data_IF_218987282882
#
_entry.id   IF_218987282882
#
_cell.length_a   1.000
_cell.length_b   1.000
_cell.length_c   1.000
_cell.angle_alpha   90.00
_cell.angle_beta   90.00
_cell.angle_gamma   90.00
#
_symmetry.space_group_name_H-M   'P 1'
#
loop_
_entity.id
_entity.type
_entity.pdbx_description
1 polymer ?
#
# COMPACT_ATOMS: atom_id res chain seq x y z
N UNK A 1 -45.07 -4.62 -5.78
CA UNK A 1 -43.16 -4.62 -5.80
C UNK A 1 -43.05 -3.00 -5.98
N UNK A 2 -42.82 -2.40 -4.78
CA UNK A 2 -42.01 -0.89 -4.63
C UNK A 2 -40.29 -1.25 -5.08
N UNK A 3 -40.32 -0.81 -6.73
CA UNK A 3 -39.28 -0.52 -6.72
C UNK A 3 -38.26 0.45 -5.45
N UNK A 4 -37.48 -0.07 -4.91
CA UNK A 4 -36.52 0.99 -3.82
C UNK A 4 -35.80 1.75 -4.71
N UNK A 5 -36.54 3.26 -4.86
CA UNK A 5 -35.67 4.38 -5.36
C UNK A 5 -34.62 4.63 -4.69
N UNK A 6 -33.69 4.30 -5.19
CA UNK A 6 -31.92 4.02 -4.67
C UNK A 6 -32.02 6.17 -4.24
N UNK A 7 -31.89 6.79 -3.37
CA UNK A 7 -31.85 7.87 -2.90
C UNK A 7 -30.44 8.34 -4.39
N UNK A 8 -30.73 9.31 -4.91
CA UNK A 8 -29.86 10.11 -6.05
C UNK A 8 -28.96 10.87 -5.32
N UNK A 9 -27.69 10.50 -4.55
CA UNK A 9 -26.89 10.61 -4.30
C UNK A 9 -26.06 11.08 -5.42
N UNK A 10 -25.19 11.86 -5.50
CA UNK A 10 -24.63 12.69 -7.01
C UNK A 10 -23.68 11.41 -7.20
N UNK A 11 -22.66 11.68 -6.00
CA UNK A 11 -21.40 10.92 -5.44
C UNK A 11 -21.70 9.84 -4.54
N UNK A 12 -20.74 8.83 -4.24
CA UNK A 12 -20.49 7.72 -3.34
C UNK A 12 -19.52 8.77 -2.21
N UNK A 13 -19.35 8.31 -0.92
CA UNK A 13 -18.26 9.38 0.13
C UNK A 13 -17.37 7.84 0.21
N UNK A 14 -16.35 8.32 0.19
CA UNK A 14 -15.00 6.98 0.15
C UNK A 14 -13.98 7.65 1.17
N UNK A 15 -13.61 6.78 1.60
CA UNK A 15 -12.27 7.04 3.18
C UNK A 15 -11.29 6.13 2.73
N UNK A 16 -10.19 7.19 2.41
CA UNK A 16 -8.70 6.40 2.12
C UNK A 16 -8.25 6.61 3.62
N UNK A 17 -7.54 5.36 4.12
CA UNK A 17 -6.88 6.07 5.36
C UNK A 17 -5.16 5.33 5.00
N UNK A 18 -4.08 6.51 5.35
CA UNK A 18 -3.23 6.30 4.71
C UNK A 18 -2.80 7.18 3.27
N UNK A 19 -3.91 7.73 3.21
CA UNK A 19 -4.26 8.21 1.88
C UNK A 19 -2.94 9.59 1.25
N UNK A 20 -2.55 9.98 2.26
CA UNK A 20 -1.05 10.68 1.84
C UNK A 20 0.60 9.99 1.63
N UNK A 21 0.15 8.78 1.64
CA UNK A 21 1.08 7.47 1.32
C UNK A 21 1.39 7.53 -0.19
N UNK A 22 2.53 6.24 -0.82
CA UNK A 22 2.55 5.73 -1.66
C UNK A 22 1.06 5.18 -2.15
N UNK A 23 0.54 4.04 -2.05
CA UNK A 23 -0.40 3.52 -2.59
C UNK A 23 -1.66 4.37 -2.39
N UNK A 24 -1.88 5.04 -1.40
CA UNK A 24 -3.28 6.18 -0.78
C UNK A 24 -3.34 7.23 -1.96
N UNK A 25 -1.75 7.46 -2.41
CA UNK A 25 -2.56 8.94 -2.54
C UNK A 25 -2.50 8.76 -4.58
N UNK A 26 -2.38 7.82 -5.17
CA UNK A 26 -2.48 7.47 -6.20
C UNK A 26 -3.93 6.88 -5.98
N UNK A 27 -4.90 5.82 -5.08
CA UNK A 27 -5.84 5.49 -4.77
C UNK A 27 -6.74 6.76 -4.88
N UNK A 28 -6.83 7.37 -3.78
CA UNK A 28 -7.20 8.86 -3.90
C UNK A 28 -7.52 9.83 -5.34
N UNK A 29 -6.39 10.13 -6.41
CA UNK A 29 -6.37 10.56 -7.14
C UNK A 29 -7.22 9.60 -8.06
N UNK A 30 -7.45 8.13 -7.98
CA UNK A 30 -8.01 7.49 -9.10
C UNK A 30 -9.41 7.64 -8.57
N UNK A 31 -9.61 7.80 -7.34
CA UNK A 31 -10.93 7.67 -6.87
C UNK A 31 -11.75 8.73 -7.18
N UNK A 32 -11.13 10.03 -6.86
CA UNK A 32 -11.35 11.50 -7.48
C UNK A 32 -12.22 11.87 -8.49
N UNK A 33 -12.34 10.79 -9.93
CA UNK A 33 -13.54 10.89 -11.06
C UNK A 33 -14.20 10.58 -10.67
N UNK A 34 -14.84 9.48 -9.24
CA UNK A 34 -15.88 9.01 -9.82
C UNK A 34 -16.67 9.20 -7.79
N UNK A 35 -15.99 9.53 -6.91
CA UNK A 35 -16.03 9.91 -5.35
C UNK A 35 -15.67 11.26 -4.72
N UNK A 36 -16.59 11.82 -3.98
CA UNK A 36 -16.15 11.93 -3.00
C UNK A 36 -15.21 11.88 -1.93
N UNK A 37 -14.04 11.69 -1.96
CA UNK A 37 -12.61 11.71 -1.38
C UNK A 37 -12.30 11.99 -0.15
N UNK A 38 -12.28 11.78 0.80
CA UNK A 38 -11.62 11.42 2.32
C UNK A 38 -10.75 11.04 2.72
N UNK A 39 -9.67 11.72 2.70
CA UNK A 39 -8.35 11.15 2.74
C UNK A 39 -7.57 10.85 4.13
N UNK A 40 -7.82 10.52 4.85
CA UNK A 40 -7.20 10.32 6.54
C UNK A 40 -5.83 9.93 6.76
N UNK A 41 -5.03 10.54 7.10
CA UNK A 41 -3.51 10.39 7.62
C UNK A 41 -3.02 11.19 8.47
N UNK A 42 -1.86 11.00 9.49
CA UNK A 42 -1.23 10.98 10.46
C UNK A 42 -0.32 11.96 10.01
N UNK A 43 0.53 11.64 8.94
CA UNK A 43 1.73 11.98 8.77
C UNK A 43 2.96 11.63 9.20
N UNK A 44 2.69 10.48 10.17
CA UNK A 44 4.14 10.14 10.38
C UNK A 44 4.88 9.63 9.63
N UNK A 45 4.80 8.59 8.40
CA UNK A 45 5.64 7.98 7.76
C UNK A 45 5.17 8.52 6.26
N UNK A 46 4.35 9.11 5.74
CA UNK A 46 3.57 10.17 4.57
C UNK A 46 4.30 11.41 4.47
N UNK A 47 4.10 11.48 3.44
CA UNK A 47 4.20 12.99 2.77
C UNK A 47 3.34 13.91 2.28
N UNK A 48 2.70 14.85 2.75
CA UNK A 48 1.61 15.90 2.23
C UNK A 48 1.54 16.64 0.78
N UNK A 49 3.17 16.15 0.39
CA UNK A 49 3.43 16.15 -0.98
C UNK A 49 2.88 15.24 -2.09
N UNK A 50 2.81 14.26 -1.47
CA UNK A 50 1.87 13.42 -2.58
C UNK A 50 0.23 13.71 -2.95
N UNK A 51 -0.26 14.68 -2.07
CA UNK A 51 -1.66 14.85 -2.20
C UNK A 51 -1.82 16.37 -2.49
N UNK A 52 -0.95 17.39 -2.68
CA UNK A 52 -1.04 18.42 -2.79
C UNK A 52 -1.87 18.97 -4.03
N UNK A 53 -1.73 18.45 -4.73
CA UNK A 53 -2.38 18.97 -6.54
C UNK A 53 -4.10 18.46 -6.02
N UNK A 54 -4.40 17.22 -5.14
CA UNK A 54 -5.63 16.67 -4.77
C UNK A 54 -6.32 18.07 -3.75
N UNK A 55 -5.71 18.79 -3.13
CA UNK A 55 -6.13 19.57 -1.84
C UNK A 55 -7.33 20.97 -3.01
N UNK A 56 -6.62 20.75 -3.93
CA UNK A 56 -7.58 22.21 -4.83
C UNK A 56 -8.66 21.80 -5.56
N UNK A 57 -9.33 20.43 -5.08
CA UNK A 57 -10.44 19.45 -5.68
C UNK A 57 -11.37 19.89 -4.97
N UNK A 58 -12.59 20.25 -4.97
CA UNK A 58 -14.24 20.40 -3.67
C UNK A 58 -14.53 19.01 -3.66
N UNK A 59 -14.48 17.93 -4.24
CA UNK A 59 -14.46 16.58 -3.58
C UNK A 59 -13.69 16.06 -3.33
N UNK A 60 -12.30 16.48 -2.82
CA UNK A 60 -11.33 16.01 -2.23
C UNK A 60 -11.10 16.90 -0.40
N UNK A 61 -11.21 15.46 0.39
CA UNK A 61 -10.69 16.36 1.95
C UNK A 61 -9.73 15.92 2.60
N UNK A 62 -8.59 16.47 2.68
CA UNK A 62 -7.93 15.73 4.07
C UNK A 62 -8.03 16.20 5.41
N UNK A 63 -8.02 14.92 6.41
CA UNK A 63 -8.21 15.29 7.47
C UNK A 63 -7.06 14.30 8.03
N UNK A 64 -6.25 15.45 8.36
CA UNK A 64 -4.89 15.24 9.39
C UNK A 64 -5.06 14.28 10.99
N UNK A 65 -5.52 13.05 11.11
CA UNK A 65 -5.79 12.24 11.93
C UNK A 65 -5.21 10.77 12.75
N UNK A 66 -5.14 10.79 13.13
CA UNK A 66 -4.39 8.76 13.68
C UNK A 66 -5.30 7.90 14.08
N UNK A 67 -5.66 7.31 12.95
CA UNK A 67 -6.53 6.01 13.59
C UNK A 67 -6.63 4.84 14.34
N UNK A 68 -5.24 5.19 14.95
CA UNK A 68 -5.08 4.36 16.02
C UNK A 68 -6.11 4.57 16.72
N UNK A 69 -6.47 5.79 16.96
CA UNK A 69 -7.49 6.54 18.02
C UNK A 69 -8.82 6.00 17.39
N UNK A 70 -10.26 5.96 18.46
CA UNK A 70 -11.25 5.94 18.39
C UNK A 70 -12.04 7.33 17.32
N UNK A 71 -12.45 6.87 16.04
CA UNK A 71 -12.86 7.78 15.04
C UNK A 71 -14.34 8.32 14.87
N UNK A 72 -14.92 9.62 15.19
CA UNK A 72 -16.07 9.77 14.87
C UNK A 72 -16.00 10.76 14.17
N UNK A 73 -16.65 10.65 12.65
CA UNK A 73 -16.90 11.29 11.59
C UNK A 73 -17.74 13.08 11.75
N UNK A 74 -18.51 12.82 12.82
CA UNK A 74 -18.82 13.80 12.87
C UNK A 74 -18.81 15.05 13.63
N UNK A 75 -17.45 15.08 14.01
CA UNK A 75 -16.89 15.86 14.68
C UNK A 75 -15.67 16.65 13.99
N UNK A 76 -15.72 16.16 12.31
CA UNK A 76 -15.23 16.86 11.62
C UNK A 76 -16.21 18.29 10.56
N UNK A 77 -16.17 19.17 10.72
CA UNK A 77 -17.14 20.21 9.94
C UNK A 77 -16.36 20.27 8.32
N UNK A 78 -15.39 19.97 8.27
CA UNK A 78 -15.05 19.63 6.96
C UNK A 78 -15.71 18.65 6.24
N UNK A 79 -16.42 17.77 6.22
CA UNK A 79 -17.22 16.96 6.08
C UNK A 79 -18.97 17.13 5.64
N UNK A 80 -19.20 18.32 6.06
CA UNK A 80 -20.34 18.91 6.00
C UNK A 80 -20.82 18.82 4.44
N UNK A 81 -19.51 19.40 3.79
CA UNK A 81 -19.75 19.39 1.94
C UNK A 81 -20.04 18.11 1.62
N UNK A 82 -19.37 17.06 2.11
CA UNK A 82 -20.04 15.47 1.76
C UNK A 82 -21.25 14.86 1.86
N UNK A 83 -22.20 15.86 3.00
CA UNK A 83 -22.85 15.11 3.18
C UNK A 83 -23.17 14.08 4.57
N UNK A 84 -22.20 13.45 4.78
CA UNK A 84 -21.75 12.47 5.50
C UNK A 84 -22.63 11.93 7.07
N UNK A 85 -23.25 13.16 7.26
CA UNK A 85 -23.94 12.98 8.53
C UNK A 85 -25.51 11.94 7.83
N UNK A 86 -25.83 12.29 6.22
CA UNK A 86 -26.98 11.80 5.91
C UNK A 86 -26.65 10.75 5.10
N UNK A 87 -25.61 11.04 4.28
CA UNK A 87 -25.04 9.81 3.04
C UNK A 87 -24.55 8.65 3.58
N UNK A 88 -23.48 8.73 4.86
CA UNK A 88 -22.46 8.00 5.46
C UNK A 88 -21.94 7.82 4.54
N UNK A 89 -21.21 6.77 4.36
CA UNK A 89 -19.60 6.55 3.95
C UNK A 89 -19.92 4.99 3.40
N UNK A 90 -19.62 5.07 1.79
CA UNK A 90 -19.93 3.56 1.08
C UNK A 90 -18.93 2.48 1.09
N UNK A 91 -17.73 3.13 0.98
CA UNK A 91 -16.28 2.39 0.87
C UNK A 91 -15.36 2.88 1.74
N UNK A 92 -14.38 2.07 2.45
CA UNK A 92 -13.20 2.39 3.23
C UNK A 92 -12.03 1.49 2.68
N UNK A 93 -11.09 2.56 1.83
CA UNK A 93 -9.89 1.61 1.68
C UNK A 93 -8.96 1.94 3.08
N UNK A 94 -8.79 0.59 3.48
CA UNK A 94 -7.72 0.83 4.78
C UNK A 94 -6.29 0.32 4.30
N UNK A 95 -5.52 1.35 4.40
CA UNK A 95 -3.94 1.46 3.96
C UNK A 95 -3.07 2.01 4.57
N UNK A 96 -3.58 2.71 6.35
CA UNK A 96 -3.00 3.13 6.96
C UNK A 96 -2.11 2.27 7.81
N UNK A 97 -0.38 2.22 7.41
CA UNK A 97 0.14 1.27 8.03
C UNK A 97 1.94 1.24 7.88
N UNK A 98 3.05 1.42 8.74
CA UNK A 98 4.08 1.80 8.28
C UNK A 98 4.84 0.38 7.65
N UNK A 99 5.85 0.33 6.45
CA UNK A 99 5.63 -0.26 6.22
C UNK A 99 6.84 -0.97 5.36
N UNK A 100 8.05 -0.13 5.56
CA UNK A 100 9.39 0.56 5.10
C UNK A 100 10.24 -0.72 5.91
N UNK A 101 11.42 -1.14 6.02
CA UNK A 101 12.33 -1.50 6.21
C UNK A 101 12.79 -0.96 7.76
N UNK A 102 13.38 0.09 7.38
CA UNK A 102 13.57 1.66 8.57
C UNK A 102 12.50 1.13 9.55
N UNK A 103 11.35 1.64 8.95
CA UNK A 103 10.30 1.48 10.17
C UNK A 103 10.05 0.36 10.61
N UNK A 104 10.34 -0.60 10.31
CA UNK A 104 10.56 -1.84 11.62
C UNK A 104 11.44 -1.80 12.55
N UNK A 105 12.61 -0.38 12.58
CA UNK A 105 13.40 -0.31 13.70
C UNK A 105 12.86 0.44 14.78
N UNK A 106 12.12 1.75 13.60
CA UNK A 106 12.12 2.90 14.58
C UNK A 106 10.59 3.15 15.18
N UNK A 107 9.69 2.43 13.86
CA UNK A 107 8.49 2.99 14.29
C UNK A 107 7.83 1.21 14.39
N UNK A 108 8.67 -0.02 15.24
CA UNK A 108 7.82 -1.28 15.59
C UNK A 108 6.25 -1.05 15.97
N UNK A 109 6.12 -0.35 17.56
CA UNK A 109 4.87 0.11 17.94
C UNK A 109 3.94 0.53 17.07
N UNK A 110 3.91 1.46 16.46
CA UNK A 110 3.09 1.90 14.96
C UNK A 110 2.86 1.14 14.57
N UNK A 111 3.25 0.35 14.06
CA UNK A 111 3.02 -0.85 12.94
C UNK A 111 2.31 -1.73 13.93
N UNK A 112 2.57 -2.07 15.39
CA UNK A 112 1.65 -3.18 15.94
C UNK A 112 0.70 -2.35 15.90
N UNK A 113 0.01 -1.15 16.48
CA UNK A 113 -1.51 -0.80 16.72
C UNK A 113 -1.49 -0.47 15.00
N UNK A 114 -1.06 -0.30 14.11
CA UNK A 114 -2.25 -0.22 12.69
C UNK A 114 -1.96 -1.28 12.04
N UNK A 115 -2.26 -2.52 12.56
CA UNK A 115 -2.69 -3.48 12.53
C UNK A 115 -3.45 -4.18 13.52
N UNK A 116 -3.65 -3.43 14.50
CA UNK A 116 -4.18 -3.70 16.28
C UNK A 116 -5.54 -2.67 16.27
N UNK A 117 -5.15 -1.43 16.87
CA UNK A 117 -6.17 -0.53 17.13
C UNK A 117 -6.45 -0.07 16.13
N UNK A 118 -5.93 0.44 14.82
CA UNK A 118 -6.51 1.20 13.75
C UNK A 118 -7.30 0.05 13.23
N UNK A 119 -7.13 -1.28 12.95
CA UNK A 119 -8.45 -2.08 12.57
C UNK A 119 -9.66 -1.79 12.86
N UNK A 120 -9.45 -2.28 14.53
CA UNK A 120 -10.92 -1.89 15.41
C UNK A 120 -11.61 -0.37 15.02
N UNK A 121 -10.86 0.41 15.01
CA UNK A 121 -11.08 1.68 14.92
C UNK A 121 -11.82 1.90 13.24
N UNK A 122 -11.62 1.53 12.70
CA UNK A 122 -11.94 1.41 10.70
C UNK A 122 -12.81 0.64 10.46
N UNK A 123 -13.22 -0.92 11.23
CA UNK A 123 -14.38 -1.52 10.82
C UNK A 123 -15.03 -1.47 11.64
N UNK A 124 -14.81 -0.46 12.96
CA UNK A 124 -16.49 -0.11 13.73
C UNK A 124 -17.12 1.16 12.78
N UNK A 125 -16.28 1.88 12.22
CA UNK A 125 -16.52 2.91 10.48
C UNK A 125 -17.28 1.98 10.17
N UNK A 126 -17.00 1.04 9.21
CA UNK A 126 -17.69 0.10 8.37
C UNK A 126 -18.84 -0.37 8.87
N UNK A 127 -18.68 -0.66 10.02
CA UNK A 127 -20.50 -1.32 10.73
C UNK A 127 -21.21 -0.29 10.66
N UNK A 128 -20.70 0.97 11.77
CA UNK A 128 -21.70 2.58 11.55
C UNK A 128 -22.39 2.52 10.35
N UNK A 129 -21.79 2.54 9.32
CA UNK A 129 -22.36 3.42 7.62
C UNK A 129 -22.48 2.03 7.29
N UNK A 130 -22.08 0.74 7.48
CA UNK A 130 -22.91 -0.40 6.49
C UNK A 130 -21.54 -0.47 5.14
N UNK A 131 -20.42 0.13 5.17
CA UNK A 131 -19.65 0.47 4.76
C UNK A 131 -18.76 -0.69 3.89
N UNK A 132 -18.36 -1.08 2.57
CA UNK A 132 -17.72 -2.12 1.95
C UNK A 132 -16.38 -1.27 2.42
N UNK A 133 -15.03 -2.92 3.33
CA UNK A 133 -14.08 -2.56 3.63
C UNK A 133 -13.29 -2.75 2.73
N UNK A 134 -12.26 -2.21 2.44
CA UNK A 134 -10.74 -3.08 2.21
C UNK A 134 -9.51 -2.75 2.94
N UNK A 135 -8.99 -3.88 2.97
CA UNK A 135 -7.82 -4.15 3.74
C UNK A 135 -6.65 -4.30 2.75
N UNK A 136 -5.64 -3.67 3.14
CA UNK A 136 -4.30 -3.95 2.18
C UNK A 136 -3.53 -4.22 3.42
N UNK A 137 -3.84 -6.10 3.18
CA UNK A 137 -2.51 -6.99 4.04
C UNK A 137 -1.44 -7.00 2.87
N UNK A 138 -0.76 -8.01 3.16
CA UNK A 138 1.10 -7.84 2.29
C UNK A 138 1.07 -9.40 2.38
N UNK A 139 2.27 -9.89 1.23
CA UNK A 139 2.48 -11.16 1.04
C UNK A 139 3.92 -11.48 2.48
N UNK A 140 3.76 -10.92 3.24
CA UNK A 140 4.76 -11.45 4.18
C UNK A 140 4.00 -11.88 5.27
N UNK A 141 2.51 -12.14 5.09
CA UNK A 141 1.51 -13.11 5.78
C UNK A 141 2.02 -14.43 5.36
N UNK A 142 2.53 -14.96 4.02
CA UNK A 142 2.97 -16.02 3.78
C UNK A 142 4.27 -16.50 4.31
N UNK A 143 5.52 -15.71 5.03
CA UNK A 143 6.19 -16.09 5.28
C UNK A 143 7.45 -15.99 4.45
N UNK A 144 8.70 -16.71 4.49
CA UNK A 144 9.52 -16.63 3.03
C UNK A 144 9.18 -17.15 2.41
N UNK A 145 9.18 -17.79 0.80
CA UNK A 145 9.89 -19.28 -0.13
C UNK A 145 10.43 -20.21 0.55
N UNK A 146 9.92 -21.21 -0.09
CA UNK A 146 10.91 -22.61 -0.04
C UNK A 146 11.51 -23.09 -1.27
N UNK A 147 12.45 -23.47 -1.35
CA UNK A 147 12.45 -24.41 -2.70
C UNK A 147 11.64 -25.26 -3.43
N UNK A 148 10.18 -25.43 -2.42
CA UNK A 148 9.35 -26.42 -2.80
C UNK A 148 8.14 -25.39 -3.41
N UNK A 149 8.40 -24.05 -2.64
CA UNK A 149 6.75 -23.04 -2.61
C UNK A 149 7.28 -21.78 -2.77
N UNK A 150 7.85 -21.23 -4.03
CA UNK A 150 8.45 -20.33 -4.96
C UNK A 150 6.99 -18.99 -4.80
N UNK A 151 5.89 -19.50 -5.55
CA UNK A 151 4.61 -18.97 -5.36
C UNK A 151 3.69 -18.68 -4.95
N UNK A 152 3.24 -18.54 -4.17
CA UNK A 152 1.80 -18.12 -2.86
C UNK A 152 0.76 -17.90 -3.37
N UNK A 153 -0.57 -18.54 -3.15
CA UNK A 153 -1.79 -18.67 -3.31
C UNK A 153 -2.63 -18.35 -2.03
N UNK A 154 -3.69 -17.49 -2.40
CA UNK A 154 -4.74 -17.14 -1.08
C UNK A 154 -4.62 -18.33 -0.43
N UNK A 155 -4.66 -19.41 -0.61
CA UNK A 155 -5.15 -20.71 0.42
C UNK A 155 -3.96 -21.29 1.44
N UNK A 156 -2.58 -20.53 1.19
CA UNK A 156 -1.25 -21.14 1.11
C UNK A 156 -1.41 -20.33 3.06
N UNK A 157 -1.47 -21.62 3.87
CA UNK A 157 -0.60 -21.02 5.47
C UNK A 157 0.85 -20.51 5.26
N UNK A 158 0.90 -19.32 5.72
CA UNK A 158 2.07 -19.27 6.21
C UNK A 158 3.06 -19.44 8.21
N UNK A 159 3.99 -19.29 7.34
CA UNK A 159 5.03 -19.64 8.22
C UNK A 159 5.81 -18.30 8.80
N UNK A 160 5.34 -17.99 9.80
CA UNK A 160 6.35 -15.81 9.99
C UNK A 160 6.66 -16.88 11.69
N UNK A 161 8.33 -16.28 11.71
CA UNK A 161 8.94 -15.53 12.67
C UNK A 161 8.45 -14.99 13.60
N UNK A 162 7.38 -15.36 14.32
CA UNK A 162 6.67 -13.88 15.22
C UNK A 162 7.58 -13.33 16.40
N UNK A 163 8.77 -13.64 16.63
CA UNK A 163 9.53 -13.00 17.70
C UNK A 163 10.75 -12.47 16.71
N UNK A 164 11.10 -12.44 15.77
CA UNK A 164 11.94 -11.63 14.56
C UNK A 164 11.77 -10.50 14.88
N UNK A 165 12.95 -9.46 14.48
CA UNK A 165 12.76 -7.87 14.13
C UNK A 165 11.35 -7.44 13.70
N UNK A 166 11.15 -8.25 12.41
CA UNK A 166 9.74 -8.22 11.47
C UNK A 166 8.51 -8.20 12.40
N UNK A 167 8.24 -9.19 13.36
CA UNK A 167 7.20 -9.99 13.70
C UNK A 167 6.27 -8.77 13.86
N UNK A 168 6.49 -7.66 14.21
CA UNK A 168 5.84 -6.66 14.55
C UNK A 168 5.16 -6.25 13.30
N UNK A 169 5.42 -6.30 12.27
CA UNK A 169 4.61 -5.82 11.13
C UNK A 169 4.02 -7.91 10.40
N UNK A 170 4.73 -8.83 9.62
CA UNK A 170 4.67 -9.98 10.04
C UNK A 170 3.37 -10.01 10.57
N UNK A 171 3.15 -10.68 12.16
CA UNK A 171 2.30 -11.31 12.73
C UNK A 171 1.41 -10.23 12.70
N UNK A 172 1.40 -8.96 12.65
CA UNK A 172 0.39 -7.76 12.79
C UNK A 172 -0.82 -7.68 11.56
N UNK A 173 0.31 -8.15 10.02
CA UNK A 173 -1.01 -8.11 8.93
C UNK A 173 -2.15 -9.44 9.15
N UNK A 174 -0.88 -10.51 9.57
CA UNK A 174 -2.44 -11.89 10.02
C UNK A 174 -2.63 -11.27 10.73
N UNK A 175 -3.29 -10.68 11.72
CA UNK A 175 -4.03 -10.76 13.03
C UNK A 175 -4.95 -9.47 12.75
N UNK A 176 -4.39 -8.52 11.26
CA UNK A 176 -5.59 -7.36 10.82
C UNK A 176 -6.15 -8.48 9.90
N UNK A 177 -5.97 -9.63 9.21
CA UNK A 177 -6.69 -10.32 8.00
C UNK A 177 -8.20 -11.22 9.38
N UNK A 178 -7.44 -11.89 10.16
CA UNK A 178 -7.92 -12.19 11.53
C UNK A 178 -9.01 -11.22 11.73
N UNK A 179 -8.80 -9.60 12.30
CA UNK A 179 -9.94 -8.83 12.45
C UNK A 179 -11.38 -8.87 11.49
N UNK A 180 -10.70 -8.67 10.54
CA UNK A 180 -11.33 -8.33 8.79
C UNK A 180 -12.10 -9.43 8.89
N UNK A 181 -12.06 -10.63 8.79
CA UNK A 181 -12.45 -11.73 8.67
C UNK A 181 -13.87 -11.98 9.91
N UNK A 182 -12.93 -11.65 11.38
CA UNK A 182 -13.91 -11.86 12.47
C UNK A 182 -15.00 -11.11 12.05
N UNK A 183 -15.04 -9.41 11.60
CA UNK A 183 -16.30 -8.46 11.67
C UNK A 183 -16.51 -8.63 10.19
N UNK A 184 -16.79 -9.77 9.25
CA UNK A 184 -17.56 -10.55 8.53
C UNK A 184 -17.94 -11.31 9.17
N UNK A 185 -17.99 -12.24 9.72
CA UNK A 185 -18.34 -13.00 9.89
C UNK A 185 -19.51 -12.50 11.50
N UNK A 186 -19.03 -11.51 12.08
CA UNK A 186 -19.80 -11.46 13.21
C UNK A 186 -20.80 -10.27 12.78
N UNK A 187 -20.64 -9.19 11.54
CA UNK A 187 -21.74 -8.37 11.38
C UNK A 187 -22.06 -8.31 9.58
N UNK A 188 -21.82 -9.51 9.46
CA UNK A 188 -22.38 -9.57 8.05
C UNK A 188 -21.42 -8.63 6.68
N UNK A 189 -20.05 -7.84 7.32
CA UNK A 189 -20.03 -6.98 6.25
C UNK A 189 -19.35 -7.21 5.26
N UNK A 190 -19.19 -6.69 3.76
CA UNK A 190 -18.87 -7.12 2.68
C UNK A 190 -17.18 -6.36 2.65
N UNK A 191 -16.31 -7.27 2.99
CA UNK A 191 -14.98 -7.21 3.11
C UNK A 191 -14.29 -7.49 1.98
N UNK A 192 -12.79 -7.06 1.90
CA UNK A 192 -11.96 -6.98 0.69
C UNK A 192 -10.54 -7.33 1.80
N UNK A 193 -9.73 -8.25 1.33
CA UNK A 193 -8.38 -8.52 1.81
C UNK A 193 -7.52 -8.42 0.33
N UNK A 194 -6.71 -7.47 0.47
CA UNK A 194 -5.74 -7.35 -0.92
C UNK A 194 -4.58 -7.86 0.00
N UNK A 195 -4.07 -8.78 -0.67
CA UNK A 195 -2.55 -9.52 -0.19
C UNK A 195 -1.23 -8.78 -1.19
N UNK A 196 -0.94 -7.63 -1.01
CA UNK A 196 0.24 -6.72 -1.79
C UNK A 196 1.61 -7.60 -1.94
N UNK A 197 1.45 -7.70 -2.90
CA UNK A 197 3.25 -8.23 -3.20
C UNK A 197 3.87 -6.78 -3.31
N UNK A 198 5.68 -7.07 -3.75
CA UNK A 198 6.12 -5.77 -4.03
C UNK A 198 5.86 -4.95 -5.29
N UNK A 199 5.49 -3.96 -4.86
CA UNK A 199 4.92 -2.42 -5.49
C UNK A 199 6.05 -1.26 -5.60
N UNK A 200 5.83 -0.91 -7.17
CA UNK A 200 6.93 0.39 -7.17
C UNK A 200 6.35 1.30 -8.04
N UNK A 201 7.00 2.84 -8.18
CA UNK A 201 6.21 3.45 -8.65
C UNK A 201 6.57 4.97 -8.31
N UNK A 202 6.23 5.90 -8.92
CA UNK A 202 5.92 7.47 -7.84
C UNK A 202 5.38 7.44 -7.09
N UNK A 203 5.88 8.93 -6.55
CA UNK A 203 5.66 8.86 -4.75
C UNK A 203 6.18 7.91 -3.56
N UNK A 204 6.85 7.24 -4.33
CA UNK A 204 7.68 6.55 -2.89
C UNK A 204 8.84 7.27 -2.29
N UNK A 205 8.64 6.75 -1.27
CA UNK A 205 9.87 7.44 -0.19
C UNK A 205 10.86 6.94 -0.93
N UNK A 206 11.92 8.17 -1.13
CA UNK A 206 13.33 7.85 -1.18
C UNK A 206 14.23 7.46 -0.09
N UNK A 207 15.16 6.87 0.23
CA UNK A 207 16.07 6.14 1.35
C UNK A 207 15.36 5.70 2.48
N UNK A 208 14.32 4.82 2.18
CA UNK A 208 13.46 4.41 2.88
C UNK A 208 14.16 3.22 3.12
N UNK A 209 14.94 2.02 2.12
CA UNK A 209 15.63 1.05 2.80
C UNK A 209 14.66 0.09 1.10
N UNK A 210 13.68 0.81 0.66
CA UNK A 210 13.10 -0.04 -0.51
C UNK A 210 14.30 -0.20 -1.16
N UNK A 211 14.04 -1.23 -2.18
CA UNK A 211 14.94 -1.67 -3.34
C UNK A 211 15.21 -0.80 -4.77
N UNK A 212 14.08 -0.48 -4.95
CA UNK A 212 13.89 0.35 -6.32
C UNK A 212 13.74 1.94 -6.16
N UNK A 213 13.09 2.64 -5.29
CA UNK A 213 13.68 4.15 -5.19
C UNK A 213 14.85 4.11 -4.78
N UNK A 214 15.54 3.21 -3.92
CA UNK A 214 16.97 3.15 -3.37
C UNK A 214 17.90 3.45 -4.55
N UNK A 215 18.05 2.35 -5.76
CA UNK A 215 18.50 2.39 -6.74
C UNK A 215 18.43 3.31 -7.73
N UNK A 216 16.93 3.90 -7.33
CA UNK A 216 17.10 4.84 -8.56
C UNK A 216 17.86 6.29 -8.08
N UNK A 217 17.40 6.34 -7.02
CA UNK A 217 18.38 7.45 -6.22
C UNK A 217 19.94 6.93 -6.46
N UNK A 218 20.48 6.23 -6.08
CA UNK A 218 21.66 5.77 -6.32
C UNK A 218 22.06 6.36 -7.98
N UNK A 219 21.13 5.47 -8.56
CA UNK A 219 21.52 6.34 -9.83
C UNK A 219 22.04 7.07 -10.52
N UNK A 220 20.74 7.47 -10.27
CA UNK A 220 20.91 9.59 -10.72
C UNK A 220 21.58 9.79 -9.70
N UNK A 221 22.30 10.07 -8.98
CA UNK A 221 23.69 10.37 -8.14
C UNK A 221 24.71 9.68 -8.46
N UNK A 222 25.23 9.04 -9.60
CA UNK A 222 26.35 8.52 -9.34
C UNK A 222 26.69 7.47 -8.54
N UNK A 223 25.93 6.91 -7.51
CA UNK A 223 26.46 6.27 -6.22
C UNK A 223 25.82 4.55 -6.69
N UNK A 224 27.33 3.87 -5.96
CA UNK A 224 27.24 2.65 -6.10
C UNK A 224 25.76 1.81 -5.71
N UNK A 225 25.25 1.06 -6.76
CA UNK A 225 23.71 0.46 -6.10
C UNK A 225 24.09 -0.89 -5.96
N UNK A 226 23.99 -1.49 -4.10
CA UNK A 226 24.33 -1.82 -3.26
C UNK A 226 23.38 -2.77 -3.24
N UNK A 227 23.54 -4.23 -3.47
CA UNK A 227 23.04 -5.71 -3.52
C UNK A 227 23.18 -6.21 -2.18
N UNK A 228 22.18 -5.98 -1.55
CA UNK A 228 22.87 -7.39 -0.02
C UNK A 228 22.23 -8.45 -0.43
N UNK A 229 23.19 -9.73 0.25
CA UNK A 229 22.92 -11.34 -0.33
C UNK A 229 23.52 -11.40 -1.68
N UNK A 230 22.32 -12.66 -2.22
CA UNK A 230 22.84 -13.11 -3.60
C UNK A 230 22.40 -12.23 -4.71
N UNK A 231 23.26 -12.25 -6.05
CA UNK A 231 23.34 -11.54 -6.89
C UNK A 231 21.81 -12.22 -7.70
N UNK A 232 21.73 -13.46 -7.62
CA UNK A 232 20.93 -14.39 -8.49
C UNK A 232 19.50 -14.32 -7.56
N UNK A 233 19.32 -13.43 -6.42
CA UNK A 233 17.88 -13.27 -6.15
C UNK A 233 16.51 -12.78 -6.99
N UNK A 234 16.05 -13.46 -7.07
CA UNK A 234 14.89 -12.80 -7.98
C UNK A 234 13.60 -11.83 -7.33
N UNK A 235 12.88 -11.03 -7.99
CA UNK A 235 12.02 -10.45 -7.45
C UNK A 235 10.83 -10.37 -8.68
N UNK A 236 9.28 -10.21 -7.55
CA UNK A 236 8.67 -9.66 -8.65
C UNK A 236 8.71 -8.18 -8.37
N UNK A 237 7.96 -7.75 -9.86
CA UNK A 237 7.65 -6.15 -9.38
C UNK A 237 6.43 -5.36 -9.71
N UNK A 238 5.18 -5.12 -9.14
CA UNK A 238 3.95 -4.72 -10.09
C UNK A 238 4.10 -2.78 -9.96
N UNK A 239 3.73 -2.45 -11.05
CA UNK A 239 3.64 -0.90 -11.33
C UNK A 239 2.34 -0.57 -10.03
N UNK A 240 2.36 0.77 -9.64
CA UNK A 240 1.64 1.18 -8.98
C UNK A 240 0.49 1.69 -9.84
N UNK A 241 0.54 1.75 -11.15
CA UNK A 241 -0.76 1.86 -11.62
C UNK A 241 -1.78 0.85 -11.92
N UNK A 242 -1.47 -0.15 -11.95
CA UNK A 242 -1.85 -2.02 -12.22
C UNK A 242 -2.25 -2.17 -10.63
N UNK A 243 -1.68 -2.32 -9.65
CA UNK A 243 -1.89 -2.42 -8.09
C UNK A 243 -3.15 -1.35 -7.83
N UNK A 244 -3.18 -0.07 -8.49
CA UNK A 244 -4.34 0.82 -7.94
C UNK A 244 -5.73 0.35 -8.93
N UNK A 245 -5.52 -0.54 -10.04
CA UNK A 245 -6.89 -0.99 -10.65
C UNK A 245 -7.16 -2.40 -9.78
N UNK A 246 -6.21 -3.12 -9.16
CA UNK A 246 -6.76 -4.13 -8.90
C UNK A 246 -7.33 -3.95 -7.53
N UNK A 247 -6.89 -3.25 -6.88
CA UNK A 247 -7.92 -2.57 -5.80
C UNK A 247 -8.84 -2.73 -5.79
N UNK A 248 -9.28 -1.36 -6.89
CA UNK A 248 -10.80 -0.98 -7.28
C UNK A 248 -11.57 -1.49 -7.57
N UNK A 249 -10.90 -3.32 -8.91
CA UNK A 249 -11.53 -3.72 -9.25
C UNK A 249 -11.69 -4.96 -8.35
N UNK A 250 -11.05 -5.40 -6.99
CA UNK A 250 -11.30 -5.73 -6.15
C UNK A 250 -12.57 -5.52 -4.95
N UNK A 251 -12.18 -4.25 -4.69
CA UNK A 251 -13.84 -3.26 -3.81
C UNK A 251 -15.35 -3.65 -5.21
N UNK A 252 -14.96 -3.99 -6.09
CA UNK A 252 -16.49 -3.75 -6.92
C UNK A 252 -17.14 -5.07 -6.94
N UNK A 253 -16.50 -6.04 -6.08
CA UNK A 253 -17.02 -7.24 -5.98
C UNK A 253 -17.47 -7.47 -5.27
N UNK A 254 -18.68 -8.87 -5.52
CA UNK A 254 -19.56 -9.48 -3.98
C UNK A 254 -19.14 -9.71 -3.25
N UNK A 255 -19.90 -9.94 -2.11
CA UNK A 255 -19.27 -10.44 -0.79
C UNK A 255 -18.56 -11.77 -0.81
N UNK A 256 -18.56 -12.14 -1.94
CA UNK A 256 -18.44 -13.92 -1.90
C UNK A 256 -16.93 -13.95 -2.49
N UNK A 257 -15.86 -12.32 -2.91
CA UNK A 257 -14.62 -12.40 -2.99
C UNK A 257 -14.25 -11.32 -2.48
N UNK A 258 -13.64 -12.54 -1.01
CA UNK A 258 -13.16 -11.76 0.29
C UNK A 258 -11.32 -11.17 0.11
N UNK A 259 -10.15 -12.32 -0.23
CA UNK A 259 -9.17 -12.36 -0.55
C UNK A 259 -8.44 -12.61 -1.84
N UNK A 260 -7.57 -11.61 -1.98
CA UNK A 260 -6.93 -11.82 -3.61
C UNK A 260 -5.32 -11.36 -3.42
N UNK A 261 -4.64 -11.80 -4.32
CA UNK A 261 -3.28 -11.45 -4.39
C UNK A 261 -2.95 -10.56 -5.39
N UNK A 262 -2.50 -9.59 -5.45
CA UNK A 262 -2.20 -8.41 -6.37
C UNK A 262 -0.63 -8.16 -6.39
N UNK A 263 0.12 -8.25 -7.50
CA UNK A 263 1.06 -8.08 -7.95
C UNK A 263 1.90 -8.75 -9.13
N UNK A 264 3.02 -8.84 -9.65
CA UNK A 264 3.65 -10.10 -10.66
C UNK A 264 4.10 -10.93 -10.62
N UNK A 265 3.79 -11.86 -11.74
CA UNK A 265 4.36 -13.03 -11.81
C UNK A 265 5.47 -13.05 -12.52
N UNK A 266 6.06 -12.01 -12.90
CA UNK A 266 7.28 -11.94 -13.28
C UNK A 266 8.07 -11.36 -12.90
N UNK A 267 9.30 -12.31 -12.78
CA UNK A 267 10.60 -12.27 -12.19
C UNK A 267 11.60 -12.20 -12.83
N UNK A 268 12.51 -11.41 -11.81
CA UNK A 268 14.00 -10.52 -12.30
C UNK A 268 14.66 -10.78 -11.50
N UNK A 269 16.20 -10.91 -11.97
CA UNK A 269 17.32 -10.96 -10.87
C UNK A 269 17.63 -9.29 -10.44
N UNK A 270 17.50 -9.26 -9.35
CA UNK A 270 18.63 -7.87 -8.00
C UNK A 270 19.56 -7.12 -9.21
N UNK A 271 20.34 -7.94 -9.67
CA UNK A 271 21.33 -7.78 -10.56
C UNK A 271 21.13 -7.31 -11.90
N UNK A 272 19.77 -7.52 -12.91
CA UNK A 272 19.46 -7.17 -13.61
C UNK A 272 18.50 -5.65 -13.54
N UNK A 273 18.07 -5.97 -12.73
CA UNK A 273 17.42 -4.45 -12.39
C UNK A 273 18.36 -3.35 -12.03
N UNK A 274 19.40 -3.58 -11.61
CA UNK A 274 20.03 -2.75 -11.20
C UNK A 274 21.10 -2.14 -12.41
N UNK A 275 21.39 -3.30 -13.46
CA UNK A 275 22.00 -2.44 -14.78
C UNK A 275 21.25 -2.11 -15.80
N UNK A 276 19.79 -2.42 -15.67
CA UNK A 276 18.31 -1.60 -16.27
C UNK A 276 18.75 -0.15 -15.71
N UNK A 277 18.74 0.07 -14.62
CA UNK A 277 18.70 1.16 -14.51
C UNK A 277 20.04 2.29 -14.01
N UNK A 278 20.93 1.40 -14.12
CA UNK A 278 22.36 2.29 -14.73
C UNK A 278 22.34 2.92 -16.12
N UNK A 279 21.76 1.57 -16.56
CA UNK A 279 21.87 2.17 -17.98
C UNK A 279 20.55 3.30 -18.75
N UNK A 280 19.45 3.08 -17.93
CA UNK A 280 18.24 4.02 -18.08
C UNK A 280 18.70 5.56 -17.65
N UNK A 281 19.51 5.36 -16.39
CA UNK A 281 19.66 7.02 -16.09
C UNK A 281 21.46 7.37 -16.57
N UNK A 282 21.62 6.37 -17.12
CA UNK A 282 22.94 6.85 -18.03
C UNK A 282 24.19 7.22 -16.89
N UNK A 283 24.46 5.86 -16.04
CA UNK A 283 24.57 6.44 -14.30
C UNK A 283 26.49 5.66 -14.80
N UNK A 284 27.31 6.40 -14.02
CA UNK A 284 28.28 5.70 -13.48
C UNK A 284 28.63 4.74 -12.36
N UNK A 285 27.75 4.46 -12.08
CA UNK A 285 27.41 3.76 -10.87
C UNK A 285 27.77 2.24 -11.40
N UNK A 286 28.25 1.33 -10.29
CA UNK A 286 28.79 0.52 -10.04
C UNK A 286 27.77 -0.38 -9.43
N UNK A 287 27.72 -1.47 -9.33
CA UNK A 287 27.14 -2.27 -8.76
C UNK A 287 27.72 -3.11 -7.85
N UNK A 288 27.16 -3.22 -6.55
CA UNK A 288 28.49 -3.60 -5.10
C UNK A 288 27.75 -4.34 -4.32
N UNK A 289 28.25 -5.63 -3.82
CA UNK A 289 27.40 -6.58 -2.88
C UNK A 289 27.85 -7.11 -1.93
N UNK A 290 27.03 -6.85 -0.48
CA UNK A 290 27.31 -7.20 0.51
C UNK A 290 26.66 -7.96 0.87
N UNK A 291 27.01 -8.27 1.97
CA UNK A 291 26.32 -9.12 3.12
C UNK A 291 24.96 -9.08 3.20
N UNK A 292 23.67 -10.34 3.71
CA UNK A 292 22.79 -10.26 3.88
C UNK A 292 22.21 -9.09 5.12
N UNK A 293 21.71 -8.45 5.03
CA UNK A 293 20.79 -7.56 6.00
C UNK A 293 19.90 -8.66 6.86
N UNK A 294 20.15 -8.46 8.24
CA UNK A 294 19.21 -9.08 8.83
C UNK A 294 17.53 -9.18 8.77
N UNK A 295 17.35 -7.38 8.48
CA UNK A 295 15.92 -7.34 8.72
C UNK A 295 14.92 -7.79 6.78
N UNK A 296 16.35 -8.26 5.79
CA UNK A 296 15.63 -8.41 4.86
C UNK A 296 15.12 -9.48 4.64
N UNK A 297 14.04 -10.08 3.89
CA UNK A 297 13.07 -11.03 3.35
C UNK A 297 12.86 -10.90 2.28
N UNK A 298 13.13 -12.65 1.72
CA UNK A 298 12.45 -12.80 0.29
C UNK A 298 11.26 -13.45 0.59
N UNK A 299 10.74 -11.97 -0.62
CA UNK A 299 9.14 -12.33 -1.22
C UNK A 299 9.21 -13.03 -1.93
N UNK A 300 8.48 -13.99 -2.09
CA UNK A 300 8.06 -15.10 -2.93
C UNK A 300 6.90 -13.87 -4.04
N UNK A 301 6.74 -14.91 -5.40
CA UNK A 301 5.98 -14.32 -6.32
C UNK A 301 4.35 -14.78 -6.08
N UNK A 302 3.45 -14.34 -6.26
CA UNK A 302 1.87 -14.60 -5.96
C UNK A 302 1.95 -15.17 -7.40
N UNK A 303 0.63 -16.51 -7.08
CA UNK A 303 -0.18 -17.06 -7.81
C UNK A 303 -1.08 -16.13 -8.12
N UNK A 304 -1.23 -15.71 -9.40
CA UNK A 304 -2.53 -14.55 -9.85
C UNK A 304 -3.72 -15.02 -10.30
N UNK A 305 -3.86 -16.57 -10.33
CA UNK A 305 -4.94 -17.42 -11.02
C UNK A 305 -6.25 -16.82 -10.60
N UNK A 306 -6.59 -16.19 -9.18
CA UNK A 306 -7.53 -15.78 -8.80
C UNK A 306 -8.05 -14.37 -9.06
N UNK A 307 -7.29 -13.58 -8.80
CA UNK A 307 -7.32 -12.20 -9.46
C UNK A 307 -7.41 -12.34 -11.17
N UNK A 308 -6.90 -13.21 -11.67
CA UNK A 308 -7.16 -13.59 -12.99
C UNK A 308 -8.97 -13.96 -13.88
N UNK A 309 -9.12 -14.76 -12.50
CA UNK A 309 -10.43 -15.54 -12.67
C UNK A 309 -11.80 -14.74 -12.49
N UNK A 310 -11.29 -13.93 -11.64
CA UNK A 310 -12.83 -13.51 -10.57
C UNK A 310 -12.66 -11.83 -10.89
N UNK A 311 -11.83 -11.11 -10.88
CA UNK A 311 -11.58 -9.91 -10.99
C UNK A 311 -10.91 -9.41 -12.86
N UNK A 312 -10.89 -10.07 -13.59
CA UNK A 312 -10.54 -10.00 -14.75
C UNK A 312 -9.34 -8.74 -14.70
N UNK A 313 -7.98 -9.20 -13.83
CA UNK A 313 -7.62 -8.41 -13.54
C UNK A 313 -5.44 -9.05 -13.75
N UNK A 314 -5.40 -8.58 -14.69
CA UNK A 314 -3.54 -9.07 -14.32
C UNK A 314 -2.58 -7.97 -14.53
N UNK A 315 -1.48 -7.82 -14.08
CA UNK A 315 -0.43 -7.02 -14.64
C UNK A 315 -0.32 -6.53 -15.25
N UNK A 316 -0.38 -5.15 -16.28
CA UNK A 316 -0.16 -4.83 -18.02
C UNK A 316 1.51 -3.94 -18.03
N UNK A 317 1.88 -3.12 -16.65
CA UNK A 317 3.08 -2.31 -17.09
C UNK A 317 4.03 -3.32 -17.25
N UNK A 318 5.05 -3.01 -17.86
CA UNK A 318 6.62 -3.77 -18.19
C UNK A 318 7.24 -2.90 -17.11
N UNK A 319 8.07 -3.76 -16.47
CA UNK A 319 9.27 -3.11 -15.76
C UNK A 319 9.82 -2.13 -16.06
N UNK A 320 10.51 -2.33 -17.77
CA UNK A 320 11.34 -1.15 -18.38
C UNK A 320 10.14 0.25 -18.54
N UNK A 321 9.04 0.15 -18.25
CA UNK A 321 8.09 1.30 -18.91
C UNK A 321 7.76 1.99 -17.25
N UNK A 322 7.38 1.16 -16.72
CA UNK A 322 7.51 1.99 -15.19
C UNK A 322 8.32 2.13 -14.06
N UNK A 323 10.05 1.52 -14.68
CA UNK A 323 11.01 2.21 -13.97
C UNK A 323 11.36 3.76 -15.05
N UNK A 324 11.15 3.71 -16.01
CA UNK A 324 11.25 4.77 -16.75
C UNK A 324 10.44 6.19 -16.07
N UNK A 325 9.33 5.72 -16.16
CA UNK A 325 7.83 6.90 -15.54
C UNK A 325 8.35 6.82 -13.87
N UNK A 326 8.67 5.97 -13.12
CA UNK A 326 9.59 6.33 -11.98
C UNK A 326 10.65 7.15 -11.75
N UNK A 327 11.42 6.97 -12.59
CA UNK A 327 13.01 7.81 -13.07
C UNK A 327 12.85 9.39 -13.05
N UNK A 328 11.76 9.28 -14.57
CA UNK A 328 11.20 10.54 -14.87
C UNK A 328 10.74 11.43 -14.12
N UNK A 329 9.70 10.80 -12.68
CA UNK A 329 9.41 11.10 -11.69
C UNK A 329 10.25 11.48 -10.95
N UNK A 330 11.06 10.67 -10.21
CA UNK A 330 12.01 11.45 -9.39
C UNK A 330 13.32 12.48 -9.53
N UNK A 331 13.69 12.00 -11.05
CA UNK A 331 14.51 13.72 -11.24
C UNK A 331 13.09 14.82 -11.31
N UNK A 332 12.59 15.06 -11.83
CA UNK A 332 11.85 15.95 -11.30
C UNK A 332 11.18 16.67 -10.23
N UNK A 333 11.42 15.64 -9.18
CA UNK A 333 10.76 16.01 -7.72
C UNK A 333 12.13 15.98 -6.78
N UNK A 334 12.94 15.76 -7.40
CA UNK A 334 14.48 15.32 -6.45
C UNK A 334 14.42 16.39 -5.23
N UNK A 335 14.43 16.95 -5.76
CA UNK A 335 14.52 18.65 -4.92
C UNK A 335 13.36 19.11 -3.82
N UNK A 336 12.49 18.54 -4.25
CA UNK A 336 11.17 18.66 -2.99
C UNK A 336 11.27 17.60 -2.39
N UNK A 337 11.91 16.18 -2.58
CA UNK A 337 11.66 15.02 -1.95
C UNK A 337 13.22 14.93 -0.71
N UNK A 338 14.21 15.87 -1.09
CA UNK A 338 15.39 15.95 -0.26
C UNK A 338 15.56 17.17 1.15
N UNK A 339 14.69 17.98 0.59
CA UNK A 339 13.67 19.18 1.65
C UNK A 339 13.20 18.38 2.57
N UNK A 340 12.70 17.29 2.75
CA UNK A 340 11.62 16.46 3.78
C UNK A 340 12.50 15.34 4.26
N UNK A 341 13.78 14.93 3.86
CA UNK A 341 14.47 14.46 4.44
C UNK A 341 15.19 14.42 5.96
N UNK A 342 15.63 15.49 5.80
CA UNK A 342 16.53 16.57 7.08
C UNK A 342 15.65 17.24 8.22
N UNK A 343 14.66 16.09 8.82
CA UNK A 343 14.20 16.65 9.59
C UNK A 343 14.92 15.63 11.15
N UNK A 344 15.78 16.62 11.97
CA UNK A 344 16.22 16.30 13.18
C UNK A 344 15.61 16.05 14.29
N UNK A 345 15.13 14.69 14.70
CA UNK A 345 14.92 14.11 15.90
C UNK A 345 14.10 15.41 16.53
N UNK A 346 12.58 15.68 16.68
CA UNK A 346 12.59 15.77 17.73
C UNK A 346 11.33 14.45 18.39
N UNK A 347 12.18 14.36 19.32
CA UNK A 347 11.58 13.60 20.81
C UNK A 347 12.46 12.65 21.46
N UNK A 348 13.32 13.44 22.16
CA UNK A 348 13.94 12.82 23.21
C UNK A 348 12.75 11.86 24.08
#
# INVERSE_FOLDING_TARGET
>A
MLESSNPIFEKKNVIVTGGAGFLGSHLCERLLQEADVICIDNLSNSNIQNIDHLLQYPDFEFIKYDVNKPMDLDQFEELDKFKVKFQGVQEIYHLACPTSPKNFEQLKLNSLWANSSSMISTLDLAVKYKAKYLFTSSSVVYGEPTEQRIAFSENDEGIVNHLSTRGCYNEGKRFAETCVETYRQVYGLDVKIARVFNTYGPRMKLRDGLLIPDFILNAIEDKDLVIYGDADMEFSFCYISDMIDGLLKLMQTGPEMSLVNLGSDQVYKISEVADMLIKMTNSSSKIVYEAPLSIFMHKGKPNLQRAKEMLGWIPLVRLSDGLRNTIDYTIANKGMVEMNGDHPRLYR
#
